data_IF_761493747655
#
_entry.id   IF_761493747655
#
_cell.length_a   1.000
_cell.length_b   1.000
_cell.length_c   1.000
_cell.angle_alpha   90.00
_cell.angle_beta   90.00
_cell.angle_gamma   90.00
#
_symmetry.space_group_name_H-M   'P 1'
#
loop_
_entity.id
_entity.type
_entity.pdbx_description
1 polymer ?
#
# COMPACT_ATOMS: atom_id res chain seq x y z
N UNK A 1 12.99 10.95 -2.38
CA UNK A 1 12.17 11.59 -3.31
C UNK A 1 11.36 12.84 -2.86
N UNK A 2 12.09 14.20 -3.31
CA UNK A 2 10.75 15.49 -2.98
C UNK A 2 9.78 16.08 -4.53
N UNK A 3 8.62 16.21 -3.92
CA UNK A 3 7.78 16.39 -4.84
C UNK A 3 8.34 17.38 -5.63
N UNK A 4 7.66 17.76 -6.64
CA UNK A 4 8.13 18.69 -7.69
C UNK A 4 6.73 19.55 -8.20
N UNK A 5 5.46 19.25 -7.37
CA UNK A 5 4.36 20.05 -6.98
C UNK A 5 4.40 21.37 -6.74
N UNK A 6 4.17 22.44 -7.25
CA UNK A 6 3.66 23.61 -6.29
C UNK A 6 2.86 23.27 -5.61
N UNK A 7 1.38 22.63 -6.05
CA UNK A 7 0.28 22.20 -5.42
C UNK A 7 0.37 21.87 -3.70
N UNK A 8 -0.25 22.37 -2.88
CA UNK A 8 -0.26 21.58 -1.58
C UNK A 8 -1.55 21.77 -0.86
N UNK A 9 -2.03 20.78 -0.27
CA UNK A 9 -3.21 20.40 0.61
C UNK A 9 -2.97 21.11 2.05
N UNK A 10 -3.83 21.14 2.68
CA UNK A 10 -3.89 21.96 4.13
C UNK A 10 -4.08 20.31 5.07
N UNK A 11 -3.36 20.45 6.61
CA UNK A 11 -3.62 18.80 7.27
C UNK A 11 -3.87 19.79 8.77
N UNK A 12 -4.75 19.37 8.92
CA UNK A 12 -5.71 20.53 10.33
C UNK A 12 -5.86 18.98 11.54
N UNK A 13 -5.63 20.10 12.61
CA UNK A 13 -5.64 19.35 13.83
C UNK A 13 -7.47 18.99 14.07
N UNK A 14 -8.27 17.84 14.24
CA UNK A 14 -9.67 18.49 13.90
C UNK A 14 -10.37 18.47 15.34
N UNK A 15 -9.43 18.19 16.37
CA UNK A 15 -9.36 18.57 17.79
C UNK A 15 -9.60 19.78 18.33
N UNK A 16 -8.78 20.87 17.52
CA UNK A 16 -8.12 22.28 17.56
C UNK A 16 -8.95 23.32 16.89
N UNK A 17 -9.02 22.62 15.48
CA UNK A 17 -9.61 23.38 14.47
C UNK A 17 -8.57 24.15 13.65
N UNK A 18 -7.11 23.64 14.06
CA UNK A 18 -5.96 24.42 13.40
C UNK A 18 -5.47 23.74 12.05
N UNK A 19 -4.80 24.66 11.57
CA UNK A 19 -3.74 23.68 10.75
C UNK A 19 -2.48 23.85 11.45
N UNK A 20 -1.98 22.63 10.93
CA UNK A 20 -0.83 21.87 11.75
C UNK A 20 0.19 21.75 10.46
N UNK A 21 -0.13 21.89 9.24
CA UNK A 21 1.08 21.19 8.29
C UNK A 21 0.18 21.24 7.11
N UNK A 22 1.35 20.95 5.91
CA UNK A 22 1.24 20.99 4.31
C UNK A 22 1.31 19.26 3.64
N UNK A 23 0.29 19.37 3.10
CA UNK A 23 1.01 18.09 1.99
C UNK A 23 1.50 18.61 0.58
N UNK A 24 1.98 17.90 -0.31
CA UNK A 24 2.42 18.65 -1.29
C UNK A 24 1.64 17.34 -2.48
N UNK A 25 1.02 17.40 -3.08
CA UNK A 25 0.01 17.09 -3.67
C UNK A 25 0.86 16.75 -4.83
N UNK A 26 0.85 15.52 -5.37
CA UNK A 26 1.22 15.01 -6.72
C UNK A 26 0.85 15.25 -7.71
N UNK A 27 1.62 16.13 -8.89
CA UNK A 27 1.54 16.08 -10.46
C UNK A 27 1.92 15.24 -11.15
N UNK A 28 1.81 15.15 -12.42
CA UNK A 28 1.90 14.09 -13.38
C UNK A 28 3.40 13.74 -12.81
N UNK A 29 4.39 14.06 -12.76
CA UNK A 29 6.11 14.23 -13.01
C UNK A 29 5.94 12.84 -11.53
N UNK A 30 5.75 13.48 -10.66
CA UNK A 30 5.61 12.61 -9.41
C UNK A 30 5.66 11.72 -9.42
N UNK A 31 4.10 10.93 -10.58
CA UNK A 31 3.57 9.70 -10.11
C UNK A 31 4.44 9.02 -11.36
N UNK A 32 4.54 9.56 -12.71
CA UNK A 32 5.53 8.77 -13.51
C UNK A 32 6.95 8.17 -12.79
N UNK A 33 7.57 9.33 -11.80
CA UNK A 33 8.58 8.64 -11.05
C UNK A 33 8.70 7.68 -9.85
N UNK A 34 7.69 7.38 -9.30
CA UNK A 34 6.97 6.89 -8.37
C UNK A 34 6.67 4.81 -9.09
N UNK A 35 5.92 5.20 -10.35
CA UNK A 35 5.79 4.37 -11.29
C UNK A 35 7.53 3.71 -12.20
N UNK A 36 8.05 4.77 -12.75
CA UNK A 36 9.71 4.43 -12.87
C UNK A 36 10.20 3.44 -11.82
N UNK A 37 10.28 3.95 -10.58
CA UNK A 37 10.79 3.54 -9.31
C UNK A 37 10.60 2.18 -8.86
N UNK A 38 9.39 1.63 -9.38
CA UNK A 38 8.80 0.39 -9.18
C UNK A 38 9.30 -0.42 -10.43
N UNK A 39 8.79 -0.01 -11.81
CA UNK A 39 9.57 -0.73 -12.72
C UNK A 39 10.84 -1.45 -12.88
N UNK A 40 11.93 -0.09 -12.45
CA UNK A 40 13.19 -0.27 -12.18
C UNK A 40 13.72 -2.06 -11.03
N UNK A 41 12.70 -2.17 -9.93
CA UNK A 41 12.69 -3.13 -9.11
C UNK A 41 11.59 -4.44 -9.50
N UNK A 42 10.45 -4.24 -9.97
CA UNK A 42 9.70 -5.17 -9.65
C UNK A 42 10.12 -6.95 -10.22
N UNK A 43 11.04 -6.79 -11.19
CA UNK A 43 11.46 -8.15 -11.73
C UNK A 43 12.37 -9.05 -10.72
N UNK A 44 12.97 -7.60 -10.11
CA UNK A 44 14.10 -8.46 -8.90
C UNK A 44 13.37 -8.47 -7.92
N UNK A 45 12.27 -7.78 -7.35
CA UNK A 45 11.44 -8.03 -6.24
C UNK A 45 10.43 -9.58 -6.55
N UNK A 46 9.98 -9.70 -7.77
CA UNK A 46 9.02 -10.83 -8.07
C UNK A 46 9.93 -11.83 -7.65
N UNK A 47 11.50 -12.42 -7.92
CA UNK A 47 12.29 -12.99 -8.07
C UNK A 47 12.94 -13.20 -6.76
N UNK A 48 12.35 -12.64 -6.13
CA UNK A 48 12.95 -12.57 -4.46
C UNK A 48 12.28 -14.05 -3.61
N UNK A 49 12.82 -14.97 -3.16
CA UNK A 49 11.99 -15.99 -2.47
C UNK A 49 11.07 -15.71 -1.20
N UNK A 50 10.13 -16.04 -1.24
CA UNK A 50 9.44 -15.66 -0.59
C UNK A 50 9.47 -15.71 1.04
N UNK A 51 10.69 -16.68 1.14
CA UNK A 51 11.01 -16.60 2.88
C UNK A 51 11.87 -15.29 2.84
N UNK A 52 12.60 -14.81 1.98
CA UNK A 52 13.17 -13.60 2.40
C UNK A 52 12.30 -12.39 2.69
N UNK A 53 11.18 -12.52 1.31
CA UNK A 53 10.27 -11.66 1.90
C UNK A 53 9.41 -11.51 3.21
N UNK A 54 9.13 -12.46 3.76
CA UNK A 54 8.63 -12.72 5.16
C UNK A 54 9.61 -12.47 6.00
N UNK A 55 10.93 -12.28 5.76
CA UNK A 55 11.68 -11.69 7.12
C UNK A 55 11.86 -9.93 6.78
N UNK A 56 11.69 -9.85 5.93
CA UNK A 56 11.19 -8.21 5.99
C UNK A 56 10.11 -8.05 7.08
N UNK A 57 8.91 -8.36 6.99
CA UNK A 57 7.57 -8.15 7.78
C UNK A 57 8.00 -8.86 9.21
N UNK A 58 8.52 -9.55 9.13
CA UNK A 58 9.17 -10.10 10.60
C UNK A 58 10.13 -8.49 11.59
N UNK A 59 10.85 -8.18 10.50
CA UNK A 59 11.41 -6.87 11.48
C UNK A 59 10.28 -5.79 11.24
N UNK A 60 9.23 -5.71 9.92
CA UNK A 60 8.54 -4.62 10.38
C UNK A 60 7.42 -4.70 11.44
N UNK A 61 6.95 -6.00 11.94
CA UNK A 61 6.22 -5.83 12.54
C UNK A 61 6.74 -5.48 14.56
N UNK A 62 8.10 -5.60 14.25
CA UNK A 62 9.06 -5.39 15.40
C UNK A 62 9.62 -3.82 15.74
N UNK A 63 9.36 -2.87 14.40
CA UNK A 63 9.24 -1.58 13.84
C UNK A 63 8.04 -0.94 14.69
N UNK A 64 7.05 -1.21 14.33
CA UNK A 64 5.51 -1.11 14.46
C UNK A 64 5.84 -0.96 16.01
N UNK A 65 5.92 -2.15 16.77
CA UNK A 65 5.37 -2.33 17.84
C UNK A 65 6.70 -1.25 18.55
N UNK A 66 7.90 -1.21 18.51
CA UNK A 66 8.76 -0.02 18.70
C UNK A 66 8.26 1.27 18.56
N UNK A 67 7.66 1.62 17.69
CA UNK A 67 7.31 3.13 17.09
C UNK A 67 5.80 3.04 17.55
N UNK A 68 4.91 2.08 18.21
CA UNK A 68 3.56 2.27 18.43
C UNK A 68 3.02 3.59 18.88
N UNK A 69 3.46 4.27 20.32
CA UNK A 69 3.34 5.60 20.92
C UNK A 69 2.85 6.35 19.67
N UNK A 70 4.35 6.44 18.96
CA UNK A 70 4.64 7.76 17.93
C UNK A 70 3.97 7.97 16.56
N UNK A 71 3.28 6.57 16.36
CA UNK A 71 2.11 5.74 15.23
C UNK A 71 0.89 6.61 16.07
N UNK A 72 0.84 6.07 16.82
CA UNK A 72 -0.59 6.54 17.46
C UNK A 72 -0.75 7.98 18.13
N UNK A 73 0.18 8.64 18.41
CA UNK A 73 -0.21 10.35 18.08
C UNK A 73 -0.25 10.77 17.05
N UNK A 74 0.75 10.71 16.23
CA UNK A 74 0.29 11.11 14.84
C UNK A 74 -0.95 10.92 14.55
N UNK A 75 -1.52 9.63 14.48
CA UNK A 75 -2.84 9.62 13.69
C UNK A 75 -4.03 10.31 14.71
N UNK A 76 -3.66 9.73 16.38
CA UNK A 76 -4.57 11.01 16.98
C UNK A 76 -4.76 12.45 16.65
N UNK A 77 -3.28 13.05 16.18
CA UNK A 77 -3.29 14.53 15.88
C UNK A 77 -4.24 14.89 14.80
N UNK A 78 -3.54 13.88 13.77
CA UNK A 78 -4.21 14.67 12.46
C UNK A 78 -5.94 13.64 12.15
N UNK A 79 -6.14 12.76 12.96
CA UNK A 79 -8.08 12.09 12.29
C UNK A 79 -8.43 12.88 14.16
N UNK A 80 -7.85 13.25 14.75
CA UNK A 80 -9.05 13.67 16.06
C UNK A 80 -9.81 12.11 16.81
N UNK A 81 -9.42 11.03 16.73
CA UNK A 81 -10.09 10.11 17.26
C UNK A 81 -9.44 9.51 18.49
N UNK A 82 -9.11 8.93 19.68
CA UNK A 82 -8.85 9.44 20.61
C UNK A 82 -7.64 8.45 20.52
N UNK A 83 -6.56 8.40 21.59
CA UNK A 83 -4.90 7.75 21.57
C UNK A 83 -5.31 6.02 21.38
N UNK A 84 -6.30 5.86 22.37
CA UNK A 84 -6.64 4.05 22.23
C UNK A 84 -7.22 3.48 20.39
N UNK A 85 -7.62 4.42 20.07
CA UNK A 85 -8.74 3.36 19.15
C UNK A 85 -7.30 4.07 18.02
N UNK A 86 -6.47 4.81 17.91
CA UNK A 86 -5.41 4.88 17.31
C UNK A 86 -4.26 3.97 17.07
N UNK A 87 -4.15 3.41 18.42
CA UNK A 87 -3.52 2.44 18.90
C UNK A 87 -4.32 0.76 18.62
N UNK A 88 -5.25 0.77 18.67
CA UNK A 88 -6.26 -0.38 18.37
C UNK A 88 -6.43 -0.40 16.61
N UNK A 89 -6.21 0.56 15.69
CA UNK A 89 -6.39 0.78 14.39
C UNK A 89 -5.17 0.10 14.11
N UNK A 90 -4.00 0.49 14.43
CA UNK A 90 -2.44 -0.30 14.04
C UNK A 90 -2.60 -1.66 14.64
N UNK A 91 -2.79 -1.55 15.17
CA UNK A 91 -2.94 -3.10 16.09
C UNK A 91 -3.51 -4.07 14.99
N UNK A 92 -4.89 -3.34 14.38
CA UNK A 92 -5.47 -4.29 13.30
C UNK A 92 -4.96 -4.47 12.03
N UNK A 93 -3.86 -3.47 11.72
CA UNK A 93 -2.92 -3.69 10.79
C UNK A 93 -1.67 -3.99 10.56
N UNK A 94 -1.20 -4.09 12.08
CA UNK A 94 -0.29 -5.32 12.18
C UNK A 94 -0.74 -6.79 12.02
N UNK A 95 -2.25 -6.82 12.10
CA UNK A 95 -2.52 -8.55 12.41
C UNK A 95 -2.39 -9.18 10.91
N UNK A 96 -2.48 -8.22 9.68
CA UNK A 96 -2.08 -8.41 7.91
C UNK A 96 -0.95 -8.27 8.30
N UNK A 97 0.01 -7.70 8.78
CA UNK A 97 1.74 -8.37 9.01
C UNK A 97 1.79 -9.32 9.29
N UNK A 98 1.10 -9.87 10.18
CA UNK A 98 1.55 -11.20 10.84
C UNK A 98 1.11 -12.50 9.94
N UNK A 99 -0.10 -12.43 9.15
CA UNK A 99 -0.45 -13.33 7.93
C UNK A 99 0.59 -13.24 6.92
N UNK A 100 1.16 -11.77 6.79
CA UNK A 100 2.29 -11.62 5.92
C UNK A 100 3.27 -12.40 5.87
N UNK A 101 3.97 -12.93 7.57
CA UNK A 101 4.63 -13.62 7.89
C UNK A 101 4.81 -14.92 7.28
N UNK A 102 3.57 -15.68 7.14
CA UNK A 102 3.39 -16.83 6.95
C UNK A 102 3.30 -17.22 5.59
N UNK A 103 3.51 -15.90 4.15
CA UNK A 103 2.86 -16.06 2.89
C UNK A 103 3.96 -16.68 2.36
N UNK A 104 4.89 -17.68 2.85
CA UNK A 104 5.86 -18.55 1.88
C UNK A 104 5.02 -20.42 1.87
N UNK A 105 4.18 -20.09 3.05
CA UNK A 105 2.95 -21.14 3.18
C UNK A 105 2.37 -21.18 2.24
N UNK A 106 1.28 -19.92 1.91
CA UNK A 106 0.42 -19.58 1.13
C UNK A 106 0.60 -19.53 -0.12
N UNK A 107 2.08 -19.04 -0.91
CA UNK A 107 1.98 -18.86 -2.09
C UNK A 107 2.21 -20.44 -2.54
N UNK A 108 1.88 -21.45 -1.87
CA UNK A 108 1.96 -22.91 -2.62
C UNK A 108 1.40 -23.00 -3.56
N UNK A 109 1.60 -23.84 -4.76
CA UNK A 109 0.38 -24.43 -5.57
C UNK A 109 0.64 -25.46 -5.25
N UNK A 110 -0.66 -26.38 -5.68
CA UNK A 110 -1.23 -27.47 -5.75
C UNK A 110 -0.40 -28.28 -6.93
N UNK A 111 -0.80 -29.49 -6.90
CA UNK A 111 -0.15 -31.07 -7.97
C UNK A 111 -0.99 -31.83 -7.76
N UNK A 112 -1.76 -32.66 -8.97
CA UNK A 112 -2.60 -33.37 -9.20
C UNK A 112 -2.17 -34.42 -10.01
N UNK A 113 -1.74 -35.43 -9.91
CA UNK A 113 -0.90 -36.50 -10.59
C UNK A 113 -2.06 -37.56 -11.32
N UNK A 114 -1.99 -37.84 -13.03
CA UNK A 114 -3.35 -38.29 -13.88
C UNK A 114 -4.20 -37.44 -13.74
N UNK A 115 -4.73 -36.71 -13.89
CA UNK A 115 -5.82 -35.76 -14.09
C UNK A 115 -6.79 -36.60 -15.25
N UNK A 116 -5.98 -37.05 -16.57
CA UNK A 116 -6.25 -37.72 -17.57
C UNK A 116 -4.98 -38.70 -18.05
N UNK A 117 -5.42 -39.68 -19.19
CA UNK A 117 -4.71 -40.68 -19.14
C UNK A 117 -3.08 -40.22 -19.45
N UNK A 118 -1.69 -39.80 -18.97
CA UNK A 118 -0.78 -39.47 -19.04
C UNK A 118 -0.76 -37.87 -18.41
N UNK A 119 -1.54 -37.11 -17.79
CA UNK A 119 -1.27 -35.89 -17.84
C UNK A 119 -1.34 -35.36 -16.12
N UNK A 120 -0.67 -34.78 -15.86
CA UNK A 120 -0.27 -33.67 -14.65
C UNK A 120 -0.69 -32.43 -14.71
N UNK A 121 -1.50 -32.33 -13.63
CA UNK A 121 -1.69 -31.20 -13.98
C UNK A 121 -0.67 -29.97 -12.79
N UNK A 122 -0.37 -28.99 -12.48
CA UNK A 122 0.09 -27.98 -11.66
C UNK A 122 -0.65 -26.74 -11.58
N UNK A 123 -0.41 -26.07 -10.46
CA UNK A 123 -0.94 -24.64 -10.39
C UNK A 123 0.51 -23.66 -10.15
N UNK A 124 0.96 -22.93 -10.21
CA UNK A 124 1.61 -21.78 -9.46
C UNK A 124 1.15 -20.05 -9.56
N UNK A 125 1.45 -19.94 -8.09
CA UNK A 125 0.85 -18.62 -7.71
C UNK A 125 1.99 -17.12 -8.39
N UNK A 126 2.22 -16.66 -9.08
CA UNK A 126 3.00 -15.49 -9.56
C UNK A 126 1.85 -14.06 -9.20
N UNK A 127 3.43 -13.15 -9.00
CA UNK A 127 3.01 -11.43 -8.90
C UNK A 127 2.42 -11.06 -10.25
N UNK A 128 1.39 -9.87 -9.74
CA UNK A 128 0.91 -9.21 -10.44
C UNK A 128 1.88 -8.29 -11.61
N UNK A 129 2.23 -7.76 -10.69
CA UNK A 129 3.19 -6.57 -11.16
C UNK A 129 3.32 -5.18 -10.22
N UNK A 130 2.99 -4.17 -10.71
CA UNK A 130 2.67 -3.14 -9.87
C UNK A 130 1.44 -3.16 -9.75
N UNK A 131 0.47 -2.76 -7.94
CA UNK A 131 -0.02 -2.63 -7.68
C UNK A 131 -0.45 -1.30 -6.98
N UNK A 132 -1.72 -0.59 -7.15
CA UNK A 132 -1.69 0.37 -6.53
C UNK A 132 -3.21 0.45 -5.65
N UNK A 133 -2.61 1.11 -4.45
CA UNK A 133 -3.92 1.32 -3.26
C UNK A 133 -4.37 2.81 -3.00
N UNK A 134 -5.85 2.81 -3.04
CA UNK A 134 -6.08 4.28 -2.46
C UNK A 134 -6.93 4.30 -1.15
N UNK A 135 -6.54 4.97 0.08
CA UNK A 135 -6.86 4.66 1.10
C UNK A 135 -7.95 6.20 1.31
N UNK A 136 -8.86 5.45 2.37
CA UNK A 136 -9.75 6.85 3.21
C UNK A 136 -8.51 7.50 4.84
N UNK A 137 -9.67 8.39 4.65
CA UNK A 137 -8.59 8.96 5.93
C UNK A 137 -9.21 8.34 7.58
N UNK A 138 -10.52 7.38 7.59
CA UNK A 138 -10.62 6.87 8.54
C UNK A 138 -10.22 5.90 8.96
N UNK A 139 -8.98 5.49 8.72
CA UNK A 139 -8.42 4.32 9.19
C UNK A 139 -6.94 4.91 8.11
N UNK A 140 -6.44 5.34 8.47
CA UNK A 140 -5.01 5.74 7.88
C UNK A 140 -3.70 4.86 8.06
N UNK A 141 -3.71 3.90 8.77
CA UNK A 141 -2.71 2.69 9.28
C UNK A 141 -3.53 1.82 9.14
N UNK A 142 -4.50 1.03 9.18
CA UNK A 142 -5.39 0.25 9.53
C UNK A 142 -5.58 -0.52 7.83
N UNK A 143 -6.14 0.74 7.32
CA UNK A 143 -6.65 0.31 5.94
C UNK A 143 -5.31 0.05 4.66
N UNK A 144 -4.55 1.17 4.78
CA UNK A 144 -2.99 0.81 3.70
C UNK A 144 -2.53 -0.46 4.36
N UNK A 145 -1.92 -0.80 5.14
CA UNK A 145 -1.73 -2.45 5.70
C UNK A 145 -2.44 -3.54 5.45
N UNK A 146 -3.66 -3.33 5.30
CA UNK A 146 -4.27 -4.66 4.24
C UNK A 146 -4.12 -4.57 3.02
N UNK A 147 -3.33 -3.42 2.86
CA UNK A 147 -3.49 -3.41 0.84
C UNK A 147 -2.05 -3.53 0.83
N UNK A 148 -1.07 -2.99 1.08
CA UNK A 148 0.31 -3.20 0.47
C UNK A 148 1.14 -4.33 1.14
N UNK A 149 0.42 -4.87 2.52
CA UNK A 149 1.15 -5.92 3.01
C UNK A 149 1.22 -7.13 2.02
N UNK A 150 -0.11 -7.69 2.32
CA UNK A 150 -0.17 -9.07 1.18
C UNK A 150 0.63 -8.73 -0.23
N UNK A 151 0.18 -7.60 -0.87
CA UNK A 151 0.53 -7.08 -1.99
C UNK A 151 2.00 -7.77 -1.66
N UNK A 152 3.11 -6.68 -1.42
CA UNK A 152 4.28 -6.46 -1.28
C UNK A 152 5.01 -8.28 -0.92
N UNK A 153 4.33 -8.90 -0.38
CA UNK A 153 4.81 -10.05 0.15
C UNK A 153 4.51 -11.40 -0.64
N UNK A 154 3.61 -10.83 -1.39
CA UNK A 154 3.35 -11.52 -2.75
C UNK A 154 4.15 -11.53 -4.38
N UNK A 155 4.91 -10.59 -3.61
CA UNK A 155 6.15 -10.22 -4.62
C UNK A 155 5.70 -9.51 -5.67
N UNK A 156 5.00 -8.29 -5.65
CA UNK A 156 4.67 -7.14 -5.89
C UNK A 156 5.06 -5.64 -5.73
N UNK A 157 5.14 -4.99 -6.80
CA UNK A 157 5.56 -3.19 -6.38
C UNK A 157 4.31 -2.93 -5.86
N UNK A 158 4.12 -1.75 -5.04
CA UNK A 158 2.96 -1.03 -4.15
C UNK A 158 3.08 0.29 -4.75
N UNK A 159 2.31 0.87 -4.86
CA UNK A 159 1.57 2.12 -4.64
C UNK A 159 0.80 2.70 -4.33
N UNK A 160 0.84 3.44 -2.74
CA UNK A 160 -0.12 3.86 -2.30
C UNK A 160 -0.57 5.32 -2.08
N UNK A 161 -1.55 5.75 -2.21
CA UNK A 161 -1.95 7.14 -2.80
C UNK A 161 -2.96 6.87 -1.35
N UNK A 162 -2.42 7.30 -0.01
CA UNK A 162 -3.33 7.38 1.09
C UNK A 162 -4.47 8.93 1.04
N UNK A 163 -5.11 9.34 1.79
CA UNK A 163 -5.69 10.51 1.92
C UNK A 163 -4.79 11.76 2.30
N UNK A 164 -5.33 12.70 1.46
CA UNK A 164 -4.32 14.01 1.93
C UNK A 164 -4.71 14.88 3.02
N UNK A 165 -5.58 14.54 3.94
CA UNK A 165 -5.89 14.96 5.14
C UNK A 165 -4.89 14.65 6.13
N UNK A 166 -4.56 13.24 6.04
CA UNK A 166 -3.85 12.28 7.36
C UNK A 166 -2.59 11.82 6.61
N UNK A 167 -1.82 12.18 6.08
CA UNK A 167 -0.97 11.55 5.43
C UNK A 167 0.53 10.74 6.34
N UNK A 168 0.49 11.55 7.35
CA UNK A 168 1.86 11.34 8.06
C UNK A 168 1.89 9.89 8.22
N UNK A 169 1.11 8.92 9.01
CA UNK A 169 1.11 7.80 9.02
C UNK A 169 1.30 6.94 8.49
N UNK A 170 0.88 6.79 7.00
CA UNK A 170 1.08 6.03 5.79
C UNK A 170 2.68 6.56 5.62
N UNK A 171 3.01 7.60 5.63
CA UNK A 171 5.02 8.26 5.29
C UNK A 171 5.45 7.47 6.38
N UNK A 172 4.96 7.58 7.76
CA UNK A 172 5.81 6.52 8.66
C UNK A 172 6.12 5.29 8.90
N UNK A 173 4.78 4.68 7.98
CA UNK A 173 4.78 3.29 7.52
C UNK A 173 6.01 3.02 6.65
N UNK A 174 6.18 3.80 5.38
CA UNK A 174 6.83 3.72 4.43
C UNK A 174 8.26 3.73 5.31
N UNK A 175 8.40 4.31 5.85
CA UNK A 175 9.98 4.46 6.96
C UNK A 175 10.34 3.71 7.08
N UNK A 176 9.47 3.31 8.16
CA UNK A 176 9.91 1.54 8.83
C UNK A 176 9.93 0.34 7.90
N UNK A 177 8.96 0.74 7.11
CA UNK A 177 9.28 -0.48 5.78
C UNK A 177 10.97 -0.67 5.34
N UNK A 178 11.35 0.35 4.81
CA UNK A 178 12.64 0.97 4.47
C UNK A 178 13.18 0.37 5.68
N UNK A 179 13.86 0.99 7.30
CA UNK A 179 14.11 0.25 8.03
C UNK A 179 14.34 -1.37 8.26
N UNK A 180 13.36 -1.55 7.64
CA UNK A 180 12.59 -3.25 7.98
C UNK A 180 14.10 -3.80 6.66
N UNK A 181 14.23 -3.08 5.88
CA UNK A 181 14.91 -3.57 4.67
C UNK A 181 14.45 -3.67 3.05
N UNK A 182 12.88 -3.22 3.39
CA UNK A 182 12.41 -3.07 2.30
C UNK A 182 13.08 -2.67 1.27
N UNK A 183 13.56 -3.36 -0.43
CA UNK A 183 14.44 -2.73 -1.29
C UNK A 183 13.70 -1.44 -1.82
N UNK A 184 14.46 -0.21 -2.02
CA UNK A 184 13.60 0.89 -2.66
C UNK A 184 12.81 0.61 -3.81
N UNK A 185 11.73 1.35 -4.33
CA UNK A 185 11.16 1.30 -5.52
C UNK A 185 9.86 0.17 -5.50
N UNK A 186 10.10 -0.74 -4.19
CA UNK A 186 9.06 -1.49 -3.64
C UNK A 186 8.03 -1.11 -3.48
N UNK A 187 7.97 -0.15 -2.34
CA UNK A 187 6.86 0.67 -2.10
C UNK A 187 7.28 2.49 -1.89
N UNK A 188 5.81 2.85 -2.44
CA UNK A 188 6.05 3.77 -2.65
C UNK A 188 4.95 4.41 -2.22
N UNK A 189 5.05 6.31 -1.74
CA UNK A 189 3.60 6.71 -1.28
C UNK A 189 3.60 7.92 -1.55
N UNK A 190 2.76 8.37 -2.57
CA UNK A 190 2.25 9.47 -3.54
C UNK A 190 1.30 9.91 -2.54
N UNK A 191 1.61 11.14 -2.35
CA UNK A 191 0.11 11.96 -1.50
C UNK A 191 -0.46 12.60 -2.28
N UNK A 192 -0.96 12.84 -2.75
CA UNK A 192 -2.21 13.08 -3.76
C UNK A 192 -3.60 13.28 -3.57
N UNK A 193 -4.51 14.32 -4.60
CA UNK A 193 -6.00 14.48 -4.47
C UNK A 193 -6.37 13.47 -6.14
N UNK A 194 -7.67 13.73 -6.36
CA UNK A 194 -8.34 13.05 -7.71
C UNK A 194 -7.20 13.54 -8.55
N UNK A 195 -6.56 14.51 -9.10
CA UNK A 195 -5.72 13.77 -9.82
C UNK A 195 -4.23 12.91 -10.19
N UNK A 196 -4.10 13.01 -9.20
CA UNK A 196 -3.28 11.20 -8.82
C UNK A 196 -3.80 9.92 -8.60
N UNK A 197 -4.99 10.24 -8.39
CA UNK A 197 -5.91 8.86 -8.69
C UNK A 197 -6.09 8.44 -9.87
N UNK A 198 -6.45 9.93 -10.71
CA UNK A 198 -6.76 9.12 -12.47
C UNK A 198 -5.48 9.05 -13.21
N UNK A 199 -4.64 9.63 -12.67
CA UNK A 199 -3.00 9.32 -13.50
C UNK A 199 -2.55 7.63 -12.96
N UNK A 200 -2.75 7.55 -11.76
CA UNK A 200 -2.60 5.93 -11.24
C UNK A 200 -3.52 4.87 -12.33
N UNK A 201 -4.74 5.23 -11.97
CA UNK A 201 -5.37 4.10 -12.60
C UNK A 201 -5.80 3.56 -13.56
N UNK A 202 -5.27 4.87 -14.89
CA UNK A 202 -5.17 5.12 -16.24
C UNK A 202 -3.81 4.77 -16.70
N UNK A 203 -2.48 4.69 -15.60
CA UNK A 203 -1.19 4.36 -16.21
C UNK A 203 -1.47 2.62 -16.57
N UNK A 204 -0.76 2.71 -18.05
CA UNK A 204 -1.14 0.98 -18.43
C UNK A 204 0.56 0.00 -17.60
N UNK A 205 1.21 0.91 -16.87
CA UNK A 205 2.14 0.19 -15.97
C UNK A 205 1.65 -0.52 -14.63
N UNK A 206 0.24 -0.27 -14.11
CA UNK A 206 -0.33 -0.53 -12.73
C UNK A 206 -1.04 -1.78 -13.56
N UNK A 207 -1.21 -2.76 -12.93
CA UNK A 207 -1.57 -4.43 -13.01
C UNK A 207 -2.98 -4.29 -12.16
N UNK A 208 -3.12 -4.03 -10.89
CA UNK A 208 -3.88 -3.83 -10.04
C UNK A 208 -4.15 -2.82 -9.12
N UNK A 209 -5.68 -2.69 -9.06
CA UNK A 209 -5.88 -1.12 -7.92
C UNK A 209 -6.79 -1.59 -6.71
N UNK A 210 -6.81 -1.19 -5.79
CA UNK A 210 -6.95 -1.77 -4.80
C UNK A 210 -7.72 -0.28 -4.09
N UNK A 211 -9.08 0.12 -3.46
CA UNK A 211 -9.87 0.95 -3.00
C UNK A 211 -10.50 0.28 -1.72
N UNK A 212 -10.52 1.71 -1.18
CA UNK A 212 -11.76 1.78 0.20
C UNK A 212 -11.90 3.14 0.52
N UNK A 213 -13.16 3.41 0.45
CA UNK A 213 -13.83 4.74 0.43
C UNK A 213 -15.38 4.73 0.08
N UNK A 214 -15.88 5.87 -0.35
CA UNK A 214 -16.95 5.93 -0.77
C UNK A 214 -17.80 5.23 -1.96
N UNK A 215 -19.42 4.83 -1.77
CA UNK A 215 -19.73 4.25 -3.06
C UNK A 215 -19.88 4.73 -4.43
N UNK A 216 -19.86 6.49 -3.88
CA UNK A 216 -19.86 6.79 -5.98
C UNK A 216 -18.16 7.20 -5.95
N UNK A 217 -17.27 7.02 -5.18
CA UNK A 217 -16.12 7.41 -5.69
C UNK A 217 -15.44 5.83 -5.85
N UNK A 218 -15.68 4.25 -5.29
CA UNK A 218 -15.88 2.96 -5.68
C UNK A 218 -16.06 2.63 -6.91
N UNK A 219 -17.07 3.18 -7.66
CA UNK A 219 -17.53 2.98 -8.60
C UNK A 219 -16.95 3.84 -10.07
N UNK A 220 -16.80 4.54 -9.68
CA UNK A 220 -15.89 5.67 -10.21
C UNK A 220 -14.58 4.97 -10.89
N UNK A 221 -13.75 4.74 -9.62
CA UNK A 221 -12.08 3.46 -10.39
C UNK A 221 -13.08 2.62 -10.64
N UNK A 222 -13.94 1.62 -10.05
CA UNK A 222 -14.09 0.32 -10.89
C UNK A 222 -13.96 0.64 -12.02
N UNK A 223 -14.79 1.70 -12.66
CA UNK A 223 -15.02 1.56 -14.18
C UNK A 223 -13.78 2.37 -14.88
N UNK A 224 -13.13 3.00 -14.06
CA UNK A 224 -11.82 3.78 -14.85
C UNK A 224 -11.05 2.35 -15.12
N UNK A 225 -10.67 1.80 -13.79
CA UNK A 225 -9.69 0.62 -13.89
C UNK A 225 -9.72 0.03 -14.70
N UNK A 226 -11.37 -1.06 -14.85
CA UNK A 226 -11.68 -2.37 -15.76
C UNK A 226 -11.54 -1.53 -16.97
N UNK A 227 -12.09 -0.24 -17.33
CA UNK A 227 -11.78 -0.12 -19.06
C UNK A 227 -10.07 0.06 -19.24
N UNK A 228 -9.17 0.14 -18.18
CA UNK A 228 -7.64 0.17 -18.48
C UNK A 228 -7.29 -1.08 -18.87
N UNK A 229 -8.18 -2.44 -17.96
CA UNK A 229 -7.50 -3.71 -17.74
C UNK A 229 -7.07 -4.12 -16.71
N UNK A 230 -7.29 -3.00 -15.70
CA UNK A 230 -6.65 -3.34 -14.28
C UNK A 230 -7.64 -4.41 -13.19
N UNK A 231 -6.78 -5.12 -12.79
CA UNK A 231 -7.78 -5.93 -11.75
C UNK A 231 -8.26 -5.11 -10.33
N UNK A 232 -9.43 -5.30 -10.47
CA UNK A 232 -9.75 -4.42 -9.08
C UNK A 232 -10.49 -4.86 -8.01
N UNK A 233 -10.04 -4.60 -6.84
CA UNK A 233 -10.58 -4.81 -5.31
C UNK A 233 -10.47 -4.16 -4.46
N UNK A 234 -12.31 -3.96 -3.80
CA UNK A 234 -13.05 -3.05 -3.23
C UNK A 234 -13.17 -3.46 -1.99
#
# INVERSE_FOLDING_TARGET
YISKSDRLGDIFNPAQGEKIAEVSLANKSDVEAAIESALNVKQKWASTPPLTRSRIFFKFKELILRDMDKLAHALTEEHGKILSDSQGSITRGMEVVEFACGIPHLLKGEFSENVGSEIDSWSMRQPLGISVGISPFNFPAMVPMWMFVVSIACGNCFILKPSEKDPTVPMMLAELLTEAGLPDGVFNVINGDKEAVDLLITNPHVDSVSFVGSTPVAEYIYHTSTQHNKRFSN
#
